data_IF_826086160090
#
_entry.id   IF_826086160090
#
_cell.length_a   1.000
_cell.length_b   1.000
_cell.length_c   1.000
_cell.angle_alpha   90.00
_cell.angle_beta   90.00
_cell.angle_gamma   90.00
#
_symmetry.space_group_name_H-M   'P 1'
#
loop_
_entity.id
_entity.type
_entity.pdbx_description
1 polymer ?
#
# COMPACT_ATOMS: atom_id res chain seq x y z
N UNK A 1 51.13 -0.45 8.69
CA UNK A 1 52.52 -0.34 8.91
C UNK A 1 53.14 1.31 8.97
N UNK A 2 54.03 1.53 9.41
CA UNK A 2 54.07 2.78 9.06
C UNK A 2 54.35 3.59 7.73
N UNK A 3 54.61 2.53 7.16
CA UNK A 3 54.65 2.61 5.39
C UNK A 3 53.21 3.11 4.35
N UNK A 4 51.77 2.90 5.43
CA UNK A 4 50.80 3.30 5.46
C UNK A 4 50.52 2.02 4.07
N UNK A 5 51.09 0.71 3.44
CA UNK A 5 50.93 -0.34 3.05
C UNK A 5 50.15 -1.56 3.95
N UNK A 6 49.16 -1.97 3.14
CA UNK A 6 48.71 -2.85 3.86
C UNK A 6 48.38 -4.00 3.40
N UNK A 7 48.06 -5.43 3.38
CA UNK A 7 47.28 -6.00 2.97
C UNK A 7 46.57 -7.36 2.87
N UNK A 8 45.57 -7.65 2.74
CA UNK A 8 44.49 -8.28 3.06
C UNK A 8 44.56 -9.64 2.16
N UNK A 9 44.01 -10.74 2.95
CA UNK A 9 43.88 -12.13 2.27
C UNK A 9 42.47 -12.16 2.47
N UNK A 10 41.67 -12.07 0.94
CA UNK A 10 39.81 -12.35 0.78
C UNK A 10 40.06 -13.75 0.52
N UNK A 11 39.18 -13.79 1.37
CA UNK A 11 38.54 -15.60 1.12
C UNK A 11 36.89 -15.73 1.54
N UNK A 12 36.12 -16.24 -0.33
CA UNK A 12 36.96 -16.77 -1.27
C UNK A 12 37.82 -15.69 -2.03
N UNK A 13 38.99 -16.17 -3.08
CA UNK A 13 39.18 -15.40 -3.57
C UNK A 13 38.21 -14.80 -5.14
N UNK A 14 38.69 -13.52 -5.03
CA UNK A 14 37.77 -12.81 -5.93
C UNK A 14 38.22 -12.47 -7.26
N UNK A 15 38.10 -13.65 -8.52
CA UNK A 15 38.39 -13.76 -9.85
C UNK A 15 37.83 -13.68 -10.72
N UNK A 16 36.55 -13.00 -10.44
CA UNK A 16 35.67 -13.06 -11.83
C UNK A 16 35.24 -11.59 -12.16
N UNK A 17 36.10 -10.26 -11.81
CA UNK A 17 36.18 -8.94 -11.83
C UNK A 17 35.06 -8.56 -11.36
N UNK A 18 35.00 -8.63 -9.89
CA UNK A 18 34.68 -8.02 -8.87
C UNK A 18 34.97 -6.74 -8.79
N UNK A 19 34.14 -5.79 -7.98
CA UNK A 19 34.25 -4.69 -7.72
C UNK A 19 34.60 -4.52 -6.20
N UNK A 20 36.06 -4.53 -5.67
CA UNK A 20 36.32 -4.19 -4.41
C UNK A 20 35.71 -2.99 -3.97
N UNK A 21 35.26 -2.86 -2.18
CA UNK A 21 35.14 -1.80 -1.67
C UNK A 21 35.95 -1.48 -0.72
N UNK A 22 37.43 -0.69 -0.07
CA UNK A 22 37.67 -0.97 1.08
C UNK A 22 37.53 0.58 1.75
N UNK A 23 37.80 0.59 3.11
CA UNK A 23 37.31 1.60 4.27
C UNK A 23 38.57 1.47 5.42
N UNK A 24 39.09 2.21 5.65
CA UNK A 24 39.97 2.05 6.57
C UNK A 24 39.05 3.01 7.88
N UNK A 25 38.98 2.42 9.03
CA UNK A 25 38.83 2.98 10.60
C UNK A 25 40.13 3.15 11.33
N UNK A 26 40.34 4.36 11.50
CA UNK A 26 41.01 4.96 13.31
C UNK A 26 40.48 4.17 14.18
N UNK A 27 41.46 4.79 14.75
CA UNK A 27 41.13 4.13 17.22
C UNK A 27 40.13 4.91 17.31
N UNK A 28 39.42 5.63 16.77
CA UNK A 28 38.36 6.64 17.28
C UNK A 28 37.10 6.03 17.03
N UNK A 29 37.35 5.06 15.92
CA UNK A 29 36.23 4.31 14.86
C UNK A 29 35.78 5.62 13.81
N UNK A 30 36.30 6.46 13.29
CA UNK A 30 36.13 7.47 12.04
C UNK A 30 36.15 6.47 10.82
N UNK A 31 35.55 6.41 10.06
CA UNK A 31 35.72 5.50 8.92
C UNK A 31 36.28 6.20 7.32
N UNK A 32 37.15 5.98 6.39
CA UNK A 32 37.43 6.75 5.86
C UNK A 32 36.21 6.70 4.43
N UNK A 33 36.38 7.71 3.54
CA UNK A 33 35.70 7.13 2.29
C UNK A 33 36.05 5.79 1.68
N UNK A 34 35.19 4.96 0.90
CA UNK A 34 35.57 3.79 0.40
C UNK A 34 35.99 4.31 -0.83
N UNK A 35 37.32 3.32 -1.20
CA UNK A 35 37.92 3.08 -2.71
C UNK A 35 37.68 2.07 -2.78
N UNK A 36 37.74 1.90 -4.18
CA UNK A 36 37.25 0.67 -5.16
C UNK A 36 38.29 0.22 -5.99
N UNK A 37 38.36 -1.02 -6.32
CA UNK A 37 39.29 -1.73 -7.11
C UNK A 37 38.81 -3.05 -7.56
N UNK A 38 38.95 -3.43 -8.96
CA UNK A 38 38.35 -4.50 -9.33
C UNK A 38 39.02 -5.40 -9.48
N UNK A 39 38.87 -6.75 -9.01
CA UNK A 39 39.43 -8.37 -9.19
C UNK A 39 40.07 -7.91 -10.32
N UNK A 40 41.03 -8.96 -10.50
CA UNK A 40 41.24 -9.91 -11.84
C UNK A 40 40.13 -10.63 -12.61
N UNK A 41 39.46 -10.70 -14.07
CA UNK A 41 38.73 -11.77 -14.16
C UNK A 41 40.01 -13.06 -14.73
N UNK A 42 40.33 -13.62 -14.34
CA UNK A 42 41.05 -14.82 -14.72
C UNK A 42 40.80 -15.97 -15.41
N UNK A 43 39.41 -16.30 -15.18
CA UNK A 43 38.83 -17.12 -15.91
C UNK A 43 37.92 -17.32 -17.45
N UNK A 44 37.33 -15.81 -17.43
CA UNK A 44 37.06 -15.22 -18.40
C UNK A 44 35.38 -15.47 -18.44
N UNK A 45 34.70 -16.04 -17.37
CA UNK A 45 33.48 -16.46 -16.85
C UNK A 45 32.85 -15.79 -15.84
N UNK A 46 32.38 -14.38 -15.46
CA UNK A 46 31.96 -14.06 -14.42
C UNK A 46 30.51 -15.11 -14.08
N UNK A 47 30.89 -15.95 -12.90
CA UNK A 47 29.97 -16.49 -12.22
C UNK A 47 29.45 -15.93 -10.72
N UNK A 48 29.43 -14.75 -10.61
CA UNK A 48 29.01 -13.62 -8.76
C UNK A 48 28.20 -13.15 -9.04
N UNK A 49 27.16 -13.33 -9.05
CA UNK A 49 25.87 -12.51 -9.09
C UNK A 49 25.82 -11.42 -7.60
N UNK A 50 25.53 -10.38 -8.48
CA UNK A 50 25.08 -8.51 -7.60
C UNK A 50 24.93 -8.91 -6.40
N UNK A 51 25.07 -8.16 -5.15
CA UNK A 51 24.60 -8.08 -3.95
C UNK A 51 23.11 -7.83 -4.13
N UNK A 52 21.97 -8.33 -3.42
CA UNK A 52 20.60 -7.57 -3.51
C UNK A 52 20.85 -6.30 -3.46
N UNK A 53 19.69 -5.63 -3.73
CA UNK A 53 19.37 -4.21 -3.89
C UNK A 53 18.55 -4.09 -2.34
N UNK A 54 19.44 -2.59 -1.91
CA UNK A 54 19.24 -2.14 -0.43
C UNK A 54 18.57 -1.03 -0.53
N UNK A 55 18.17 -0.25 0.30
CA UNK A 55 17.60 1.19 0.68
C UNK A 55 16.38 1.07 -0.32
N UNK A 56 15.33 0.24 -0.40
CA UNK A 56 14.22 0.11 -1.23
C UNK A 56 13.18 1.20 -0.80
N UNK A 57 12.64 2.50 -1.66
CA UNK A 57 12.07 3.32 -0.94
C UNK A 57 11.28 3.31 -2.73
N UNK A 58 9.42 3.67 -2.24
CA UNK A 58 8.35 3.53 -3.34
C UNK A 58 8.53 5.34 -2.53
N UNK A 59 8.45 6.18 -3.94
CA UNK A 59 8.31 7.64 -3.32
C UNK A 59 7.40 8.39 -3.91
N UNK A 60 7.06 9.30 -4.51
CA UNK A 60 6.18 10.31 -5.08
C UNK A 60 4.27 9.38 -5.44
N UNK A 61 3.97 8.81 -4.10
CA UNK A 61 2.94 8.45 -4.52
C UNK A 61 2.92 7.36 -5.39
N UNK A 62 3.38 6.25 -5.53
CA UNK A 62 3.53 5.03 -6.36
C UNK A 62 4.73 5.14 -7.46
N UNK A 63 4.74 6.61 -8.00
CA UNK A 63 5.39 6.81 -9.08
C UNK A 63 7.01 6.89 -9.40
N UNK A 64 7.54 6.33 -7.98
CA UNK A 64 9.30 5.78 -8.38
C UNK A 64 9.66 5.51 -7.31
N UNK A 65 10.70 4.52 -7.52
CA UNK A 65 11.25 3.61 -6.90
C UNK A 65 12.59 3.71 -6.74
N UNK A 66 13.34 4.31 -5.61
CA UNK A 66 14.71 4.45 -5.70
C UNK A 66 15.49 3.58 -4.54
N UNK A 67 16.70 3.40 -4.83
CA UNK A 67 17.14 1.98 -4.20
C UNK A 67 19.13 2.32 -4.04
N UNK A 68 19.76 1.19 -3.93
CA UNK A 68 21.17 1.26 -3.99
C UNK A 68 21.51 -0.43 -4.20
N UNK A 69 22.76 -0.11 -5.20
CA UNK A 69 22.80 -1.84 -5.52
C UNK A 69 24.37 -2.00 -6.73
N UNK A 70 24.63 -2.47 -6.81
CA UNK A 70 26.42 -2.47 -7.34
C UNK A 70 26.06 -2.11 -8.80
N UNK A 71 27.16 -0.63 -8.77
CA UNK A 71 27.32 0.17 -10.18
C UNK A 71 27.29 -0.63 -11.79
N UNK A 72 26.58 0.20 -12.47
CA UNK A 72 26.55 -0.75 -13.99
C UNK A 72 25.47 -2.11 -13.76
N UNK A 73 24.96 -2.25 -12.63
CA UNK A 73 23.68 -3.75 -12.81
C UNK A 73 22.85 -3.25 -13.57
N UNK A 74 21.82 -3.88 -13.95
CA UNK A 74 20.26 -3.57 -14.83
C UNK A 74 19.20 -4.17 -13.57
N UNK A 75 18.76 -3.06 -13.35
CA UNK A 75 17.33 -3.33 -11.94
C UNK A 75 16.47 -3.71 -12.93
N UNK A 76 15.65 -4.83 -12.16
CA UNK A 76 14.37 -5.29 -13.23
C UNK A 76 13.43 -5.05 -11.58
N UNK A 77 12.18 -4.71 -11.83
CA UNK A 77 11.23 -4.67 -10.79
C UNK A 77 9.81 -5.03 -11.45
N UNK A 78 9.52 -5.96 -10.28
CA UNK A 78 8.54 -6.79 -10.30
C UNK A 78 7.44 -6.69 -9.84
N UNK A 79 6.22 -7.72 -9.62
CA UNK A 79 5.20 -7.49 -9.14
C UNK A 79 5.03 -8.89 -8.08
N UNK A 80 3.44 -9.14 -7.49
CA UNK A 80 3.23 -10.57 -6.95
C UNK A 80 3.50 -11.26 -7.88
N UNK A 81 2.98 -11.23 -9.12
CA UNK A 81 2.77 -12.40 -9.81
C UNK A 81 3.70 -12.20 -11.08
N UNK A 82 4.94 -11.89 -10.83
CA UNK A 82 6.53 -11.90 -11.46
C UNK A 82 5.90 -10.86 -13.08
N UNK A 83 5.68 -10.41 -13.31
CA UNK A 83 5.12 -9.58 -13.96
C UNK A 83 6.65 -8.41 -14.22
N UNK A 84 7.06 -7.80 -15.00
CA UNK A 84 8.00 -6.24 -14.92
C UNK A 84 7.41 -5.51 -14.90
N UNK A 85 7.15 -4.44 -14.46
CA UNK A 85 6.81 -3.34 -14.01
C UNK A 85 7.83 -2.09 -14.50
N UNK A 86 9.00 -2.40 -14.33
CA UNK A 86 10.08 -1.61 -14.67
C UNK A 86 11.17 -2.29 -14.85
N UNK A 87 12.18 -1.13 -15.60
CA UNK A 87 13.53 -1.19 -14.86
C UNK A 87 14.77 -0.33 -15.74
N UNK A 88 15.82 -0.44 -15.08
CA UNK A 88 16.98 0.95 -15.17
C UNK A 88 17.95 0.36 -15.19
N UNK A 89 18.85 1.19 -14.46
CA UNK A 89 20.73 0.58 -13.98
C UNK A 89 21.10 1.37 -13.02
N UNK A 90 21.80 0.78 -12.60
CA UNK A 90 22.62 1.33 -11.31
C UNK A 90 23.30 2.63 -11.54
N UNK A 91 23.77 3.47 -11.10
CA UNK A 91 24.52 4.85 -11.48
C UNK A 91 26.01 4.62 -10.97
N UNK A 92 26.79 5.29 -11.25
CA UNK A 92 28.27 4.78 -10.93
C UNK A 92 28.62 5.09 -9.16
N UNK A 93 27.32 6.14 -8.72
CA UNK A 93 27.47 6.38 -7.50
C UNK A 93 26.78 5.11 -6.32
N UNK A 94 26.29 3.99 -7.14
CA UNK A 94 25.58 2.99 -6.20
C UNK A 94 24.40 3.08 -5.87
N UNK A 95 23.51 4.29 -6.73
CA UNK A 95 22.37 4.51 -6.40
C UNK A 95 21.25 4.11 -7.76
N UNK A 96 19.99 4.08 -7.63
CA UNK A 96 19.12 4.39 -8.75
C UNK A 96 18.16 4.67 -8.40
N UNK A 97 17.42 5.55 -9.63
CA UNK A 97 15.53 5.90 -9.48
C UNK A 97 14.93 5.78 -10.76
N UNK A 98 13.80 4.61 -9.97
CA UNK A 98 12.92 4.25 -11.63
C UNK A 98 11.96 4.81 -11.45
N UNK A 99 11.13 5.11 -12.66
CA UNK A 99 9.62 5.94 -12.47
C UNK A 99 9.01 4.39 -12.70
N UNK A 100 8.28 4.13 -12.45
CA UNK A 100 6.61 3.62 -12.29
C UNK A 100 5.83 3.56 -12.97
N UNK A 101 5.14 3.03 -13.85
CA UNK A 101 3.97 3.39 -14.59
C UNK A 101 3.34 2.37 -15.20
N UNK A 102 2.09 2.03 -14.30
CA UNK A 102 1.11 3.07 -13.51
C UNK A 102 2.30 3.03 -11.98
N UNK A 103 1.42 4.27 -11.86
CA UNK A 103 1.73 4.42 -10.13
C UNK A 103 1.48 2.84 -9.47
N UNK A 104 2.41 2.36 -8.45
CA UNK A 104 2.29 1.42 -7.11
C UNK A 104 2.04 2.01 -5.56
N UNK A 105 0.37 2.06 -5.37
CA UNK A 105 0.36 2.87 -4.57
C UNK A 105 -0.88 2.48 -3.72
N UNK A 106 -1.31 1.16 -3.36
CA UNK A 106 -2.62 0.08 -2.89
C UNK A 106 -1.49 -1.14 -2.15
N UNK A 107 -0.89 -0.53 -1.49
CA UNK A 107 -0.31 -1.43 -0.75
C UNK A 107 0.44 -2.51 -0.99
N UNK A 108 0.95 -3.09 -2.33
CA UNK A 108 1.30 -4.56 -3.07
C UNK A 108 2.97 -4.18 -2.77
N UNK A 109 3.14 -5.83 -2.30
CA UNK A 109 4.91 -5.56 -2.58
C UNK A 109 5.56 -6.20 -4.21
N UNK A 110 6.46 -4.91 -4.11
CA UNK A 110 7.68 -5.18 -5.37
C UNK A 110 9.00 -6.12 -4.78
N UNK A 111 9.27 -6.87 -5.42
CA UNK A 111 10.58 -7.71 -5.82
C UNK A 111 11.42 -6.59 -7.13
N UNK A 112 12.89 -6.61 -6.27
CA UNK A 112 13.64 -5.94 -7.48
C UNK A 112 14.90 -6.97 -7.82
N UNK A 113 15.36 -7.23 -8.55
CA UNK A 113 16.64 -7.75 -8.67
C UNK A 113 17.75 -6.93 -9.53
N UNK A 114 19.40 -7.39 -9.23
CA UNK A 114 20.36 -6.67 -10.16
C UNK A 114 20.68 -7.75 -10.78
N UNK A 115 21.27 -7.48 -12.51
CA UNK A 115 21.58 -8.41 -13.57
C UNK A 115 23.12 -7.42 -13.44
N UNK A 116 24.04 -8.08 -13.71
CA UNK A 116 25.27 -8.08 -14.12
C UNK A 116 25.57 -7.96 -16.02
N UNK A 117 26.65 -7.45 -16.09
CA UNK A 117 27.16 -7.73 -17.37
C UNK A 117 27.09 -9.05 -17.48
N UNK A 118 27.86 -9.91 -17.22
CA UNK A 118 27.78 -11.30 -17.17
C UNK A 118 26.43 -12.19 -17.43
N UNK A 119 25.32 -11.50 -16.59
CA UNK A 119 23.84 -12.22 -16.53
C UNK A 119 23.58 -13.11 -15.63
N UNK A 120 24.20 -12.60 -14.37
CA UNK A 120 24.27 -12.88 -12.77
C UNK A 120 23.55 -12.44 -12.39
N UNK A 121 21.95 -12.96 -11.63
CA UNK A 121 21.37 -12.42 -10.91
C UNK A 121 21.21 -12.38 -9.55
N UNK A 122 20.98 -11.60 -8.94
CA UNK A 122 20.79 -11.02 -7.28
C UNK A 122 19.76 -11.75 -6.31
N UNK A 123 19.41 -12.33 -5.66
CA UNK A 123 18.80 -12.25 -4.73
C UNK A 123 18.02 -10.63 -4.55
N UNK A 124 16.70 -11.50 -4.50
CA UNK A 124 15.36 -10.24 -4.68
C UNK A 124 15.84 -9.39 -3.45
N UNK A 125 15.96 -8.12 -3.18
CA UNK A 125 15.01 -6.90 -1.92
C UNK A 125 13.33 -6.80 -2.70
N UNK A 126 12.85 -6.64 -1.51
CA UNK A 126 11.44 -6.55 -1.40
C UNK A 126 10.86 -5.30 -1.05
N UNK A 127 9.97 -4.69 -1.18
CA UNK A 127 9.82 -3.11 -1.31
C UNK A 127 8.50 -3.08 -1.06
N UNK A 128 7.38 -2.51 -0.14
CA UNK A 128 5.88 -3.05 -0.41
C UNK A 128 5.67 -1.33 -0.46
N UNK A 129 4.39 -0.76 -1.15
CA UNK A 129 4.22 0.46 -1.24
C UNK A 129 3.01 0.90 -0.53
N UNK A 130 3.08 2.36 -0.11
CA UNK A 130 1.91 2.69 0.70
C UNK A 130 0.68 2.46 0.29
N UNK A 131 -0.46 2.27 1.06
CA UNK A 131 -1.64 1.94 0.24
C UNK A 131 -2.52 3.03 0.08
N UNK A 132 -2.45 4.13 -0.79
CA UNK A 132 -3.15 5.40 -0.73
C UNK A 132 -4.33 5.42 -1.91
N UNK A 133 -5.20 3.67 -2.08
CA UNK A 133 -6.39 3.83 -2.66
C UNK A 133 -7.55 3.64 -2.06
N UNK A 134 -8.46 4.50 -2.04
CA UNK A 134 -9.66 4.49 -0.83
C UNK A 134 -10.51 3.18 -1.57
N UNK A 135 -11.24 2.11 -0.70
CA UNK A 135 -12.18 1.33 -0.94
C UNK A 135 -13.19 1.64 -2.11
N UNK A 136 -13.61 1.03 -3.14
CA UNK A 136 -14.89 1.73 -3.45
C UNK A 136 -16.21 1.74 -2.90
N UNK A 137 -17.07 2.74 -3.71
CA UNK A 137 -18.53 2.59 -2.81
C UNK A 137 -19.23 1.47 -2.12
N UNK A 138 -19.97 1.09 -1.07
CA UNK A 138 -20.60 0.10 -0.91
C UNK A 138 -21.48 -0.07 -1.87
N UNK A 139 -22.37 -0.98 -2.02
CA UNK A 139 -23.39 -1.46 -2.46
C UNK A 139 -24.40 -2.44 -2.17
N UNK A 140 -25.88 -2.56 -2.91
CA UNK A 140 -26.62 -3.85 -2.27
C UNK A 140 -27.00 -2.79 -0.77
N UNK A 141 -27.25 -1.79 -0.11
CA UNK A 141 -27.62 -1.53 1.33
C UNK A 141 -29.08 -1.56 1.23
N UNK A 142 -29.24 -2.52 2.17
CA UNK A 142 -30.45 -2.36 2.71
C UNK A 142 -30.96 -1.78 3.94
N UNK A 143 -31.91 -1.33 4.48
CA UNK A 143 -32.55 -0.99 6.13
C UNK A 143 -34.00 -1.64 6.04
N UNK A 144 -34.74 -2.80 6.41
CA UNK A 144 -35.66 -2.86 6.30
C UNK A 144 -36.55 -2.57 7.60
N UNK A 145 -35.77 -2.58 8.58
CA UNK A 145 -36.36 -2.44 10.03
C UNK A 145 -35.94 -1.07 10.70
N UNK A 146 -35.53 -0.65 10.26
CA UNK A 146 -34.93 1.13 10.56
C UNK A 146 -33.95 0.79 11.52
N UNK A 147 -33.46 -0.47 11.95
CA UNK A 147 -31.94 -0.77 13.17
C UNK A 147 -31.04 -1.49 12.53
N UNK A 148 -31.55 -2.34 11.55
CA UNK A 148 -30.42 -3.59 10.82
C UNK A 148 -30.36 -3.23 9.25
N UNK A 149 -28.84 -2.60 9.06
CA UNK A 149 -28.06 -2.19 8.07
C UNK A 149 -27.56 -2.98 7.27
N UNK A 150 -27.57 -3.38 5.66
CA UNK A 150 -26.80 -4.31 5.59
C UNK A 150 -26.09 -3.70 4.27
N UNK A 151 -24.98 -4.57 3.58
CA UNK A 151 -25.01 -4.47 2.32
C UNK A 151 -23.55 -5.11 1.82
N UNK A 152 -23.00 -4.48 0.97
CA UNK A 152 -21.73 -4.76 0.47
C UNK A 152 -20.42 -4.12 0.60
N UNK A 153 -19.29 -4.48 0.57
CA UNK A 153 -18.04 -3.91 0.67
C UNK A 153 -16.85 -4.32 -0.06
N UNK A 154 -15.79 -3.44 0.25
CA UNK A 154 -14.68 -4.27 -0.07
C UNK A 154 -13.63 -5.40 1.59
N UNK A 155 -13.98 -6.53 1.18
CA UNK A 155 -13.32 -7.31 2.86
C UNK A 155 -12.81 -6.53 3.59
N UNK A 156 -13.21 -6.54 4.94
CA UNK A 156 -11.48 -5.94 5.85
C UNK A 156 -11.89 -4.49 6.03
N UNK A 157 -12.93 -3.61 4.95
CA UNK A 157 -12.89 -2.17 5.41
C UNK A 157 -13.94 -2.44 6.84
N UNK A 158 -13.89 -1.16 7.34
CA UNK A 158 -14.77 -0.61 8.23
C UNK A 158 -15.74 0.18 7.42
N UNK A 159 -17.33 -0.26 7.79
CA UNK A 159 -18.43 0.49 7.18
C UNK A 159 -18.68 1.68 8.17
N UNK A 160 -18.92 3.07 7.50
CA UNK A 160 -19.28 3.99 8.66
C UNK A 160 -20.84 4.73 8.40
N UNK A 161 -21.60 4.78 8.69
CA UNK A 161 -23.16 5.30 8.71
C UNK A 161 -23.27 6.23 9.25
N UNK A 162 -23.71 7.38 8.79
CA UNK A 162 -23.99 8.78 9.74
C UNK A 162 -24.88 9.29 9.04
N UNK A 163 -25.42 10.27 10.18
CA UNK A 163 -27.17 11.02 9.91
C UNK A 163 -26.53 12.67 9.05
N UNK A 164 -27.75 12.62 8.63
CA UNK A 164 -27.70 14.22 8.29
C UNK A 164 -26.85 15.20 8.52
N UNK A 165 -26.93 14.98 9.84
CA UNK A 165 -25.57 15.89 11.15
C UNK A 165 -24.67 15.82 10.64
N UNK A 166 -24.18 14.78 10.21
CA UNK A 166 -22.95 13.89 10.45
C UNK A 166 -22.68 12.76 11.54
N UNK A 167 -22.90 12.80 12.35
CA UNK A 167 -23.05 12.08 13.58
C UNK A 167 -22.58 10.52 13.25
N UNK A 168 -21.96 9.50 13.70
CA UNK A 168 -21.63 8.42 13.86
C UNK A 168 -22.55 7.41 14.21
N UNK A 169 -23.52 7.14 13.49
CA UNK A 169 -24.84 5.98 14.32
C UNK A 169 -24.64 4.48 14.20
N UNK A 170 -24.10 4.18 12.99
CA UNK A 170 -23.42 3.08 12.39
C UNK A 170 -21.94 2.66 12.61
N UNK A 171 -21.84 1.40 12.73
CA UNK A 171 -20.16 1.17 12.54
C UNK A 171 -20.01 -0.65 12.18
N UNK A 172 -19.09 -1.30 11.30
CA UNK A 172 -19.29 -2.48 11.46
C UNK A 172 -17.97 -2.86 10.23
N UNK A 173 -17.69 -4.06 10.51
CA UNK A 173 -16.58 -4.89 9.24
C UNK A 173 -17.26 -5.65 8.04
N UNK A 174 -16.24 -5.31 6.75
CA UNK A 174 -16.80 -5.95 6.16
C UNK A 174 -16.11 -7.85 6.07
N UNK A 175 -17.07 -8.74 6.04
CA UNK A 175 -16.90 -10.06 5.64
C UNK A 175 -15.99 -10.42 4.94
N UNK A 176 -15.18 -11.55 4.97
CA UNK A 176 -14.44 -12.37 3.88
C UNK A 176 -15.29 -12.71 2.45
N UNK A 177 -16.42 -12.73 2.59
CA UNK A 177 -17.34 -12.72 2.00
C UNK A 177 -17.79 -11.54 1.27
N UNK A 178 -17.57 -10.68 1.26
CA UNK A 178 -17.94 -9.28 1.14
C UNK A 178 -19.12 -8.35 1.68
N UNK A 179 -19.54 -8.95 2.78
CA UNK A 179 -21.05 -8.66 3.01
C UNK A 179 -20.96 -8.22 4.59
N UNK A 180 -21.53 -6.80 4.98
CA UNK A 180 -21.80 -6.92 5.91
C UNK A 180 -23.34 -6.59 6.84
N UNK A 181 -23.44 -6.77 8.09
CA UNK A 181 -24.55 -5.97 8.65
C UNK A 181 -24.33 -5.41 10.24
N UNK A 182 -24.75 -4.43 10.16
CA UNK A 182 -24.45 -3.74 11.34
C UNK A 182 -26.17 -3.30 12.22
N UNK A 183 -25.46 -2.55 13.25
CA UNK A 183 -26.89 -2.28 13.95
C UNK A 183 -27.17 -0.65 13.68
N UNK A 184 -27.95 0.61 13.47
CA UNK A 184 -27.72 1.91 13.54
C UNK A 184 -28.23 2.30 14.99
N UNK A 185 -28.13 3.52 15.62
CA UNK A 185 -28.66 3.68 16.87
C UNK A 185 -28.32 5.32 17.22
N UNK A 186 -29.11 6.42 17.00
CA UNK A 186 -30.56 5.50 16.94
C UNK A 186 -31.07 4.87 15.57
N UNK A 187 -32.50 4.53 15.29
CA UNK A 187 -32.55 4.10 14.64
C UNK A 187 -33.19 4.70 13.61
N UNK A 188 -33.38 4.37 11.96
CA UNK A 188 -33.68 5.20 11.33
C UNK A 188 -34.99 4.62 10.51
N UNK A 189 -36.23 5.16 10.29
CA UNK A 189 -37.38 5.24 10.22
C UNK A 189 -38.51 5.96 9.69
N UNK A 190 -38.12 6.95 9.27
CA UNK A 190 -38.61 8.20 8.88
C UNK A 190 -37.97 8.61 7.53
N UNK A 191 -37.83 8.20 6.68
CA UNK A 191 -36.53 9.02 5.62
C UNK A 191 -35.46 9.38 6.03
N UNK A 192 -34.89 9.20 7.07
CA UNK A 192 -33.76 9.89 7.27
C UNK A 192 -32.61 9.72 6.29
N UNK A 193 -32.08 11.21 5.75
CA UNK A 193 -31.07 10.48 4.75
C UNK A 193 -29.50 9.93 5.26
N UNK A 194 -28.66 9.12 5.30
CA UNK A 194 -27.87 8.51 5.46
C UNK A 194 -26.53 8.87 4.32
N UNK A 195 -25.39 8.92 5.19
CA UNK A 195 -23.70 9.01 4.37
C UNK A 195 -23.21 7.91 4.94
N UNK A 196 -22.44 6.42 3.92
CA UNK A 196 -22.26 5.63 4.41
C UNK A 196 -20.71 5.62 3.25
N UNK A 197 -20.02 5.10 4.18
CA UNK A 197 -18.46 4.79 3.86
C UNK A 197 -18.36 3.94 4.13
N UNK A 198 -17.27 3.07 3.26
CA UNK A 198 -15.94 2.56 3.60
C UNK A 198 -14.29 3.26 4.12
N UNK A 199 -13.82 2.53 4.82
CA UNK A 199 -12.19 3.12 5.55
C UNK A 199 -12.05 1.84 5.64
N UNK A 200 -10.65 2.11 4.70
CA UNK A 200 -10.18 0.41 4.75
C UNK A 200 -8.85 0.50 5.57
N UNK A 201 -7.76 -0.71 5.64
CA UNK A 201 -6.91 -0.89 6.94
C UNK A 201 -6.17 0.40 6.54
N UNK A 202 -5.71 0.42 5.64
CA UNK A 202 -4.36 2.31 5.58
C UNK A 202 -5.55 3.45 5.99
N UNK A 203 -6.58 3.51 6.08
CA UNK A 203 -7.21 4.55 6.74
C UNK A 203 -7.78 5.67 5.46
N UNK A 204 -7.84 5.25 4.67
CA UNK A 204 -8.18 5.66 2.93
C UNK A 204 -9.78 5.57 2.77
N UNK A 205 -11.00 6.19 2.93
CA UNK A 205 -12.13 6.48 2.68
C UNK A 205 -12.85 6.45 1.44
N UNK A 206 -13.46 5.83 1.22
CA UNK A 206 -14.11 5.85 0.10
C UNK A 206 -15.32 6.88 -0.15
N UNK A 207 -15.69 7.22 -1.64
CA UNK A 207 -16.76 8.45 -1.86
C UNK A 207 -17.72 8.47 -0.73
N UNK A 208 -18.62 9.12 -0.65
CA UNK A 208 -19.93 9.11 0.23
C UNK A 208 -21.22 8.27 -0.75
N UNK A 209 -21.70 7.10 -0.31
CA UNK A 209 -22.86 7.00 -0.85
C UNK A 209 -23.63 7.53 -0.40
N UNK A 210 -25.53 7.83 -0.70
CA UNK A 210 -26.22 8.68 0.16
C UNK A 210 -27.35 7.14 0.29
N UNK A 211 -28.13 6.93 1.46
CA UNK A 211 -29.07 6.32 1.62
C UNK A 211 -29.92 6.55 1.98
N UNK A 212 -31.42 7.08 1.84
CA UNK A 212 -32.19 7.19 2.15
C UNK A 212 -32.88 5.95 3.28
N UNK A 213 -33.16 6.22 4.69
CA UNK A 213 -33.89 5.42 5.33
C UNK A 213 -35.30 5.19 4.65
N UNK A 214 -36.05 4.05 4.99
CA UNK A 214 -37.02 3.76 4.74
C UNK A 214 -38.25 4.97 5.77
N UNK A 215 -39.14 5.11 5.36
CA UNK A 215 -40.49 5.58 6.12
C UNK A 215 -41.30 4.64 6.16
N UNK A 216 -41.26 4.10 7.66
CA UNK A 216 -42.09 2.55 8.53
C UNK A 216 -42.91 2.96 9.35
N UNK A 217 -43.07 4.50 9.93
CA UNK A 217 -43.49 5.16 10.89
C UNK A 217 -44.46 5.58 10.63
N UNK A 218 -45.96 4.85 11.32
CA UNK A 218 -47.42 5.15 11.03
C UNK A 218 -47.16 6.85 11.33
N UNK A 219 -48.42 7.17 10.59
CA UNK A 219 -48.65 8.93 10.98
C UNK A 219 -49.06 8.78 12.36
N UNK A 220 -49.35 9.84 13.23
CA UNK A 220 -49.96 9.51 14.54
C UNK A 220 -51.30 9.50 14.54
N UNK A 221 -52.08 9.27 15.46
CA UNK A 221 -53.67 9.17 15.65
C UNK A 221 -53.92 10.69 15.11
N UNK A 222 -55.27 10.77 14.44
CA UNK A 222 -56.18 11.27 14.65
C UNK A 222 -56.56 12.09 15.66
N UNK A 223 -56.40 13.06 16.07
CA UNK A 223 -56.91 13.72 17.26
C UNK A 223 -57.79 15.07 17.10
N UNK A 224 -58.91 15.24 18.36
CA UNK A 224 -60.10 16.59 18.36
C UNK A 224 -60.78 16.60 16.54
N UNK A 225 -61.14 15.21 16.70
CA UNK A 225 -62.29 14.90 16.15
C UNK A 225 -63.37 15.26 16.65
N UNK A 226 -64.08 16.43 15.98
CA UNK A 226 -65.32 16.91 16.20
C UNK A 226 -66.52 16.82 15.21
N UNK A 227 -67.73 15.80 15.32
CA UNK A 227 -68.64 15.72 14.90
C UNK A 227 -69.64 17.28 14.90
N UNK A 228 -69.49 17.99 13.82
CA UNK A 228 -70.80 18.97 13.75
C UNK A 228 -71.99 19.04 14.52
N UNK A 229 -72.64 19.79 14.76
CA UNK A 229 -74.04 19.61 15.32
C UNK A 229 -74.88 18.90 14.81
N UNK A 230 -74.69 18.84 13.27
CA UNK A 230 -75.72 18.05 12.22
C UNK A 230 -75.42 16.94 12.14
N UNK A 231 -74.40 16.56 13.00
CA UNK A 231 -73.84 14.91 12.92
C UNK A 231 -73.39 14.16 11.29
N UNK A 232 -72.57 15.00 11.08
CA UNK A 232 -71.61 14.81 9.40
C UNK A 232 -70.79 15.11 10.71
N UNK A 233 -69.59 14.13 9.76
CA UNK A 233 -68.45 14.33 10.18
C UNK A 233 -67.41 15.35 9.16
N UNK A 234 -66.77 15.97 9.71
CA UNK A 234 -65.79 16.89 9.15
C UNK A 234 -64.24 16.17 8.57
#
# INVERSE_FOLDING_TARGET
GPTGVFSINLAPPQVDGEVLQATASDAAGNTSVASSVTAPDIDGVDTTPPEAPTNLVIGLAGSQLSGRGEPGTTVQVRDAAGNILATGTVGADGTFVIALAPAVNDGSTLQVTLTDAAGNVSQPGSVTSADLLPPAQPTELALADGVTFTGRGEPGATVQVRDAAGTLIGTGTVGADGLFSLTLNPAQANGEALDVRLVDAAGNTSAPLQFDAPDITPPGAVSNIVVGADGLAL
#
